data_IF_285706433246
#
_entry.id   IF_285706433246
#
_cell.length_a   1.000
_cell.length_b   1.000
_cell.length_c   1.000
_cell.angle_alpha   90.00
_cell.angle_beta   90.00
_cell.angle_gamma   90.00
#
_symmetry.space_group_name_H-M   'P 1'
#
loop_
_entity.id
_entity.type
_entity.pdbx_description
1 polymer ?
#
# COMPACT_ATOMS: atom_id res chain seq x y z
N UNK A 1 26.76 7.54 0.17
CA UNK A 1 25.39 6.37 -0.52
C UNK A 1 26.98 5.21 0.14
N UNK A 2 26.59 4.39 0.80
CA UNK A 2 26.65 3.02 1.45
C UNK A 2 27.06 1.90 0.36
N UNK A 3 28.02 2.19 -0.51
CA UNK A 3 28.20 1.25 -1.92
C UNK A 3 28.53 0.03 -1.63
N UNK A 4 28.47 -0.58 -0.18
CA UNK A 4 28.45 -2.35 -0.12
C UNK A 4 26.66 -2.98 0.56
N UNK A 5 25.80 -1.87 0.66
CA UNK A 5 24.69 -2.18 0.79
C UNK A 5 24.03 -3.15 -0.49
N UNK A 6 23.80 -4.28 -0.02
CA UNK A 6 23.04 -5.69 -1.50
C UNK A 6 21.63 -5.05 -1.25
N UNK A 7 20.87 -4.94 0.21
CA UNK A 7 19.48 -5.01 0.39
C UNK A 7 19.05 -4.28 1.39
N UNK A 8 18.07 -3.73 1.40
CA UNK A 8 17.29 -2.82 2.57
C UNK A 8 16.00 -3.25 2.92
N UNK A 9 16.13 -4.15 4.14
CA UNK A 9 14.55 -4.36 4.76
C UNK A 9 14.20 -3.41 5.79
N UNK A 10 13.28 -2.74 5.28
CA UNK A 10 12.37 -2.17 7.05
C UNK A 10 11.30 -2.75 7.20
N UNK A 11 11.13 -3.17 8.27
CA UNK A 11 10.00 -4.03 9.04
C UNK A 11 8.58 -3.06 8.23
N UNK A 12 7.45 -3.75 7.97
CA UNK A 12 6.40 -2.44 7.52
C UNK A 12 6.08 -2.43 8.90
N UNK A 13 5.59 -2.63 10.24
CA UNK A 13 5.11 -2.24 11.05
C UNK A 13 6.05 -1.38 11.89
N UNK A 14 7.14 -0.50 11.83
CA UNK A 14 8.02 0.32 12.07
C UNK A 14 8.20 1.21 13.20
N UNK A 15 7.50 0.91 13.80
CA UNK A 15 6.84 2.06 14.74
C UNK A 15 6.50 1.18 15.96
N UNK A 16 6.45 1.49 17.24
CA UNK A 16 5.37 1.08 18.42
C UNK A 16 5.11 -0.80 18.01
N UNK A 17 4.38 0.02 17.35
CA UNK A 17 3.51 -1.65 17.18
C UNK A 17 4.17 -2.70 16.40
N UNK A 18 5.45 -2.32 16.08
CA UNK A 18 6.99 -3.55 15.88
C UNK A 18 7.06 -4.07 16.49
N UNK A 19 7.62 -3.10 17.60
CA UNK A 19 8.00 -3.89 19.39
C UNK A 19 7.65 -4.97 19.71
N UNK A 20 6.42 -4.85 19.76
CA UNK A 20 4.96 -6.15 20.45
C UNK A 20 5.77 -7.04 19.35
N UNK A 21 6.27 -7.25 18.06
CA UNK A 21 5.91 -8.14 17.55
C UNK A 21 7.81 -8.56 17.64
N UNK A 22 8.65 -7.91 17.74
CA UNK A 22 9.75 -7.78 18.41
C UNK A 22 9.91 -8.52 19.64
N UNK A 23 9.27 -7.98 20.98
CA UNK A 23 9.20 -9.14 22.04
C UNK A 23 8.66 -10.16 22.03
N UNK A 24 7.81 -10.37 21.01
CA UNK A 24 7.31 -12.03 21.07
C UNK A 24 7.97 -13.08 20.44
N UNK A 25 9.28 -12.31 19.78
CA UNK A 25 10.06 -13.07 19.06
C UNK A 25 11.44 -13.27 19.92
N UNK A 26 11.64 -12.86 20.67
CA UNK A 26 12.80 -12.59 21.49
C UNK A 26 12.18 -13.47 22.37
N UNK A 27 11.32 -13.37 23.06
CA UNK A 27 10.71 -14.23 23.87
C UNK A 27 10.36 -15.90 23.48
N UNK A 28 10.03 -16.13 22.21
CA UNK A 28 9.90 -17.62 22.09
C UNK A 28 11.06 -17.90 21.29
N UNK A 29 11.85 -17.13 21.15
CA UNK A 29 13.81 -17.64 21.09
C UNK A 29 14.60 -18.13 21.84
N UNK A 30 14.01 -17.55 23.32
CA UNK A 30 14.43 -18.25 24.74
C UNK A 30 14.28 -19.48 24.72
N UNK A 31 12.78 -20.01 24.18
CA UNK A 31 12.24 -21.38 24.67
C UNK A 31 12.65 -22.24 23.47
N UNK A 32 12.87 -21.98 22.13
CA UNK A 32 12.19 -22.84 20.89
C UNK A 32 13.33 -21.66 19.93
N UNK A 33 14.17 -22.19 19.14
CA UNK A 33 14.77 -21.53 18.30
C UNK A 33 13.82 -21.27 16.61
N UNK A 34 13.25 -19.83 17.25
CA UNK A 34 12.63 -19.41 15.87
C UNK A 34 13.38 -19.15 14.86
N UNK A 35 13.13 -20.24 13.33
CA UNK A 35 13.27 -19.66 11.61
C UNK A 35 12.82 -18.99 11.77
N UNK A 36 13.14 -17.21 11.26
CA UNK A 36 12.09 -16.25 10.76
C UNK A 36 11.74 -16.91 9.43
N UNK A 37 10.60 -17.47 9.18
CA UNK A 37 10.06 -17.20 7.76
C UNK A 37 10.09 -16.14 7.39
N UNK A 38 10.53 -15.99 5.86
CA UNK A 38 10.28 -15.19 5.46
C UNK A 38 8.73 -14.26 5.62
N UNK A 39 8.49 -13.62 6.10
CA UNK A 39 7.57 -12.47 6.07
C UNK A 39 6.88 -12.11 4.58
N UNK A 40 6.44 -13.09 3.75
CA UNK A 40 6.15 -12.98 2.10
C UNK A 40 4.48 -12.14 1.71
N UNK A 41 4.06 -11.45 3.50
CA UNK A 41 2.88 -10.98 3.20
C UNK A 41 2.65 -9.95 4.38
N UNK A 42 2.36 -8.76 4.31
CA UNK A 42 1.87 -8.72 5.35
C UNK A 42 0.23 -8.20 5.78
N UNK A 43 -0.58 -9.21 4.60
CA UNK A 43 -2.44 -9.25 5.19
C UNK A 43 -2.41 -10.18 6.29
N UNK A 44 -1.74 -10.14 7.60
CA UNK A 44 -1.95 -11.05 8.69
C UNK A 44 -3.21 -10.49 9.73
N UNK A 45 -4.25 -9.52 9.17
CA UNK A 45 -5.43 -8.93 10.03
C UNK A 45 -6.47 -9.65 9.43
N UNK A 46 -7.28 -9.76 9.97
CA UNK A 46 -8.95 -10.30 9.86
C UNK A 46 -9.18 -10.41 8.32
N UNK A 47 -9.98 -11.17 7.90
CA UNK A 47 -10.41 -11.66 6.49
C UNK A 47 -12.03 -11.80 6.74
N UNK A 48 -12.72 -10.72 5.85
CA UNK A 48 -14.28 -11.36 6.07
C UNK A 48 -15.08 -12.32 4.63
N UNK A 49 -15.84 -12.93 4.92
CA UNK A 49 -16.16 -13.76 3.48
C UNK A 49 -17.61 -13.00 2.92
N UNK A 50 -17.56 -13.37 1.89
CA UNK A 50 -18.52 -12.18 1.18
C UNK A 50 -20.22 -12.60 1.91
N UNK A 51 -20.28 -13.93 2.86
CA UNK A 51 -21.13 -14.38 3.29
C UNK A 51 -21.73 -13.13 4.29
N UNK A 52 -20.48 -12.89 5.00
CA UNK A 52 -20.53 -11.85 6.34
C UNK A 52 -20.74 -10.48 5.43
N UNK A 53 -19.87 -10.01 4.63
CA UNK A 53 -20.02 -8.35 4.02
C UNK A 53 -21.41 -8.76 3.34
N UNK A 54 -22.02 -9.71 2.57
CA UNK A 54 -23.57 -9.48 2.35
C UNK A 54 -24.58 -9.53 3.57
N UNK A 55 -24.68 -10.24 4.63
CA UNK A 55 -25.42 -10.06 5.90
C UNK A 55 -25.52 -8.38 6.25
N UNK A 56 -23.91 -8.36 6.76
CA UNK A 56 -23.97 -6.62 7.13
C UNK A 56 -24.40 -5.49 6.32
N UNK A 57 -24.46 -5.66 4.86
CA UNK A 57 -25.33 -4.76 3.95
C UNK A 57 -26.42 -4.84 4.00
N UNK A 58 -27.17 -6.11 4.31
CA UNK A 58 -28.71 -6.30 4.32
C UNK A 58 -28.97 -5.74 5.92
N UNK A 59 -28.45 -5.82 6.73
CA UNK A 59 -28.59 -5.76 8.15
C UNK A 59 -28.94 -3.93 8.43
N UNK A 60 -27.69 -3.23 7.63
CA UNK A 60 -28.06 -2.21 7.56
C UNK A 60 -28.79 -1.11 6.57
N UNK A 61 -29.61 -2.27 5.65
CA UNK A 61 -30.39 -1.38 4.80
C UNK A 61 -29.51 -1.11 3.61
N UNK A 62 -28.55 -0.67 3.68
CA UNK A 62 -26.90 -0.53 2.29
C UNK A 62 -27.28 -1.39 0.97
N UNK A 63 -27.65 -0.33 0.08
CA UNK A 63 -27.65 -0.70 -1.09
C UNK A 63 -26.72 -1.22 -1.88
N UNK A 64 -26.64 -2.32 -2.50
CA UNK A 64 -25.16 -2.73 -3.34
C UNK A 64 -25.46 -3.09 -4.39
N UNK A 65 -24.83 -3.62 -5.37
CA UNK A 65 -24.75 -4.57 -6.79
C UNK A 65 -23.56 -5.43 -7.13
N UNK A 66 -24.27 -6.53 -6.92
CA UNK A 66 -23.09 -7.43 -7.15
C UNK A 66 -22.54 -6.79 -8.96
N UNK A 67 -20.86 -7.24 -8.81
CA UNK A 67 -19.97 -7.21 -9.57
C UNK A 67 -18.78 -8.57 -9.99
N UNK A 68 -19.23 -8.93 -11.50
CA UNK A 68 -19.02 -9.75 -11.83
C UNK A 68 -17.50 -9.91 -12.51
N UNK A 69 -16.87 -8.77 -12.45
CA UNK A 69 -15.24 -8.42 -12.71
C UNK A 69 -15.03 -7.08 -11.72
N UNK A 70 -14.62 -7.57 -10.73
CA UNK A 70 -14.90 -6.17 -9.78
C UNK A 70 -13.68 -5.37 -10.11
N UNK A 71 -12.37 -5.75 -10.14
CA UNK A 71 -10.89 -5.70 -10.88
C UNK A 71 -10.78 -4.70 -12.21
N UNK A 72 -11.84 -5.20 -13.48
CA UNK A 72 -11.53 -3.97 -14.35
C UNK A 72 -13.12 -3.21 -13.69
N UNK A 73 -14.37 -3.46 -13.28
CA UNK A 73 -14.84 -2.08 -12.93
C UNK A 73 -14.11 -1.36 -11.88
N UNK A 74 -13.40 -1.41 -11.02
CA UNK A 74 -12.57 -0.79 -10.11
C UNK A 74 -11.60 0.50 -10.99
N UNK A 75 -10.84 -0.82 -11.79
CA UNK A 75 -9.92 0.48 -12.91
C UNK A 75 -10.67 1.52 -13.73
N UNK A 76 -11.95 1.07 -14.32
CA UNK A 76 -12.66 1.67 -14.87
C UNK A 76 -13.18 3.03 -14.07
N UNK A 77 -13.84 2.90 -13.11
CA UNK A 77 -14.24 4.16 -12.08
C UNK A 77 -12.68 4.38 -11.93
N UNK A 78 -11.72 4.40 -11.56
CA UNK A 78 -10.74 4.97 -11.54
C UNK A 78 -10.02 5.94 -12.63
N UNK A 79 -9.87 5.72 -13.56
CA UNK A 79 -9.82 6.32 -14.95
C UNK A 79 -10.80 6.82 -15.13
N UNK A 80 -12.08 7.23 -14.70
CA UNK A 80 -13.20 7.97 -14.74
C UNK A 80 -13.31 9.34 -13.61
N UNK A 81 -11.76 9.02 -13.10
CA UNK A 81 -11.97 9.66 -11.73
C UNK A 81 -12.38 9.93 -10.86
N UNK A 82 -13.38 8.73 -9.87
CA UNK A 82 -13.59 8.23 -9.29
C UNK A 82 -12.57 7.80 -8.19
N UNK A 83 -12.66 8.39 -6.46
CA UNK A 83 -12.32 8.10 -5.79
C UNK A 83 -12.82 6.99 -4.88
N UNK A 84 -12.48 5.79 -4.55
CA UNK A 84 -12.95 4.37 -4.65
C UNK A 84 -12.23 3.74 -3.15
N UNK A 85 -13.06 3.71 -2.16
CA UNK A 85 -12.91 2.85 -1.02
C UNK A 85 -12.49 1.46 -1.35
N UNK A 86 -11.85 0.50 -0.82
CA UNK A 86 -11.52 -0.76 -1.16
C UNK A 86 -11.46 -1.77 0.32
N UNK A 87 -12.30 -2.20 0.18
CA UNK A 87 -11.84 -3.63 1.19
C UNK A 87 -12.65 -5.19 0.97
N UNK A 88 -10.80 -5.55 1.02
CA UNK A 88 -10.53 -6.90 0.63
C UNK A 88 -10.10 -8.03 1.28
N UNK A 89 -10.09 -8.83 1.00
CA UNK A 89 -9.14 -10.02 1.32
C UNK A 89 -8.85 -9.85 3.23
N UNK A 90 -7.91 -10.22 3.32
CA UNK A 90 -6.96 -9.64 4.86
C UNK A 90 -6.51 -8.62 4.84
N UNK A 91 -6.96 -7.94 6.33
CA UNK A 91 -6.47 -7.00 6.65
C UNK A 91 -4.80 -6.59 6.43
N UNK A 92 -4.31 -5.51 6.43
CA UNK A 92 -2.63 -5.24 6.54
C UNK A 92 -2.40 -4.89 7.67
N UNK A 93 -0.88 -5.71 8.17
CA UNK A 93 -0.68 -5.37 9.07
C UNK A 93 0.30 -4.36 9.47
N UNK A 94 0.11 -2.88 10.09
CA UNK A 94 1.33 -2.22 10.66
C UNK A 94 0.51 -1.13 10.04
N UNK A 95 0.62 0.30 9.79
CA UNK A 95 0.25 1.87 9.78
C UNK A 95 -0.15 1.62 8.43
N UNK A 96 0.10 1.22 6.78
CA UNK A 96 0.27 1.41 5.53
C UNK A 96 -0.76 0.28 4.87
N UNK A 97 -1.81 1.00 4.68
CA UNK A 97 -2.25 0.46 4.02
C UNK A 97 -2.12 -0.08 2.04
N UNK A 98 -1.87 -0.84 2.18
CA UNK A 98 -1.47 -1.81 0.93
C UNK A 98 -2.71 -2.04 -0.03
N UNK A 99 -3.66 -1.87 -0.05
CA UNK A 99 -4.30 -2.61 -1.29
C UNK A 99 -5.61 -2.73 -0.65
N UNK A 100 -5.94 -3.45 0.64
CA UNK A 100 -6.81 -4.70 1.36
C UNK A 100 -7.98 -3.33 2.27
N UNK A 101 -7.83 -2.58 2.72
CA UNK A 101 -8.20 -1.15 3.55
C UNK A 101 -7.73 -0.19 2.60
N UNK A 102 -7.77 0.02 1.94
CA UNK A 102 -7.31 1.64 1.16
C UNK A 102 -8.44 2.11 0.67
N UNK A 103 -8.10 4.18 0.49
CA UNK A 103 -8.43 4.58 -0.46
C UNK A 103 -7.87 4.47 -1.95
N UNK A 104 -8.69 4.37 -2.81
CA UNK A 104 -7.59 4.51 -3.80
C UNK A 104 -8.23 5.44 -5.30
N UNK A 105 -7.39 6.26 -5.83
CA UNK A 105 -7.64 7.44 -6.32
C UNK A 105 -6.53 7.78 -8.14
N UNK A 106 -7.14 7.85 -9.13
CA UNK A 106 -6.22 8.38 -10.21
C UNK A 106 -5.09 8.84 -9.69
N UNK A 107 -3.55 8.83 -9.90
CA UNK A 107 -2.58 9.93 -9.91
C UNK A 107 -2.48 10.88 -11.00
N UNK A 108 -3.05 10.68 -11.73
CA UNK A 108 -2.97 11.95 -12.96
C UNK A 108 -3.21 13.41 -12.48
N UNK A 109 -4.15 13.45 -11.66
CA UNK A 109 -4.71 14.39 -11.53
C UNK A 109 -4.30 15.18 -9.94
N UNK A 110 -3.41 16.06 -9.95
CA UNK A 110 -2.57 16.70 -8.82
C UNK A 110 -3.97 17.04 -7.59
N UNK A 111 -4.77 18.15 -7.71
CA UNK A 111 -5.95 18.64 -7.35
C UNK A 111 -6.70 17.44 -6.56
N UNK A 112 -6.72 16.34 -6.81
CA UNK A 112 -6.99 15.36 -5.90
C UNK A 112 -6.54 15.29 -4.17
N UNK A 113 -5.20 15.63 -4.28
CA UNK A 113 -4.23 15.21 -3.28
C UNK A 113 -5.22 16.40 -2.25
N UNK A 114 -5.40 17.58 -2.09
CA UNK A 114 -5.64 18.78 -1.82
C UNK A 114 -7.44 18.25 -0.77
N UNK A 115 -8.14 18.00 -2.31
CA UNK A 115 -9.85 17.64 -1.93
C UNK A 115 -9.71 16.46 -1.19
N UNK A 116 -8.92 15.44 -1.42
CA UNK A 116 -9.13 14.42 -0.85
C UNK A 116 -8.80 14.27 1.04
N UNK A 117 -7.17 15.30 1.53
CA UNK A 117 -6.61 14.99 2.48
C UNK A 117 -7.79 16.58 3.71
N UNK A 118 -8.78 17.36 2.96
CA UNK A 118 -9.87 18.13 3.32
C UNK A 118 -10.75 17.25 3.57
N UNK A 119 -10.79 16.54 2.87
CA UNK A 119 -12.20 15.29 2.74
C UNK A 119 -11.98 14.41 4.26
N UNK A 120 -10.65 13.83 4.45
CA UNK A 120 -10.49 13.13 5.69
C UNK A 120 -9.71 13.89 6.50
N UNK A 121 -9.81 15.50 6.73
CA UNK A 121 -9.49 15.75 8.12
C UNK A 121 -8.02 15.70 8.36
N UNK A 122 -7.20 15.57 7.38
CA UNK A 122 -5.75 15.71 7.61
C UNK A 122 -5.22 17.03 8.05
N UNK A 123 -4.49 16.96 9.32
CA UNK A 123 -3.74 18.55 9.47
C UNK A 123 -2.66 17.99 8.51
N UNK A 124 -1.94 17.17 8.15
CA UNK A 124 -0.46 17.36 7.23
C UNK A 124 -1.04 17.16 5.51
N UNK A 125 -0.15 18.31 5.13
CA UNK A 125 -0.54 17.91 3.49
C UNK A 125 0.39 17.23 2.97
N UNK A 126 -0.11 15.62 2.75
CA UNK A 126 0.83 14.47 2.38
C UNK A 126 0.59 13.79 1.20
N UNK A 127 1.43 13.56 0.09
CA UNK A 127 0.59 12.70 -1.10
C UNK A 127 0.28 11.41 -0.25
N UNK A 128 -0.40 11.08 -1.55
CA UNK A 128 -0.56 9.67 -1.80
C UNK A 128 0.34 9.00 -2.11
N UNK A 129 0.76 7.72 -1.66
CA UNK A 129 1.35 6.71 -1.97
C UNK A 129 0.80 6.03 -3.28
N UNK A 130 1.84 6.00 -4.53
CA UNK A 130 1.54 5.27 -5.68
C UNK A 130 1.40 3.53 -5.32
N UNK A 131 0.47 3.15 -6.64
CA UNK A 131 0.85 1.44 -6.40
C UNK A 131 1.33 1.49 -8.06
N UNK A 132 2.25 0.49 -7.85
CA UNK A 132 2.63 0.42 -9.48
C UNK A 132 3.37 -1.01 -9.51
N UNK A 133 2.97 -1.28 -10.92
CA UNK A 133 3.17 -2.95 -11.01
C UNK A 133 4.56 -2.92 -11.49
N UNK A 134 5.19 -3.62 -10.86
CA UNK A 134 6.87 -4.23 -11.03
C UNK A 134 7.49 -3.97 -12.37
N UNK A 135 6.90 -4.52 -13.38
CA UNK A 135 6.91 -4.47 -15.04
C UNK A 135 7.35 -2.74 -15.29
N UNK A 136 6.36 -1.40 -14.48
CA UNK A 136 7.33 -0.30 -15.32
C UNK A 136 7.52 0.28 -13.92
N UNK A 137 8.15 -0.34 -12.92
CA UNK A 137 8.89 0.38 -11.96
C UNK A 137 9.94 1.12 -11.88
N UNK A 138 11.19 0.35 -13.15
CA UNK A 138 12.28 0.91 -13.21
C UNK A 138 11.58 2.40 -14.55
N UNK A 139 10.54 2.21 -15.10
CA UNK A 139 10.17 3.75 -16.12
C UNK A 139 10.20 4.79 -14.83
N UNK A 140 9.50 4.50 -13.75
CA UNK A 140 8.99 5.15 -12.83
C UNK A 140 9.97 6.10 -11.64
N UNK A 141 10.97 4.93 -10.79
CA UNK A 141 11.24 5.35 -10.18
C UNK A 141 13.10 4.85 -10.34
N UNK A 142 13.95 5.31 -9.57
CA UNK A 142 15.65 4.98 -9.50
C UNK A 142 15.59 4.71 -8.52
N UNK A 143 17.32 3.72 -8.66
CA UNK A 143 17.96 3.51 -7.23
C UNK A 143 17.13 2.28 -6.84
N UNK A 144 15.96 1.43 -7.75
CA UNK A 144 15.68 -0.14 -7.13
C UNK A 144 16.06 -1.13 -6.70
N UNK A 145 17.43 -1.30 -7.07
CA UNK A 145 18.07 -2.73 -7.34
C UNK A 145 18.26 -3.34 -5.95
N UNK A 146 18.30 -2.21 -5.06
CA UNK A 146 19.06 -2.75 -3.24
C UNK A 146 17.78 -2.29 -2.42
N UNK A 147 16.65 -2.22 -2.69
CA UNK A 147 14.84 -1.65 -1.75
C UNK A 147 14.06 -2.34 -2.12
N UNK A 148 14.37 -3.60 -2.89
CA UNK A 148 12.99 -5.06 -3.75
C UNK A 148 11.75 -4.97 -2.54
N UNK A 149 12.74 -5.20 -1.37
CA UNK A 149 11.68 -5.70 0.15
C UNK A 149 10.88 -4.24 0.61
N UNK A 150 11.89 -3.45 1.06
CA UNK A 150 10.99 -1.88 1.43
C UNK A 150 10.16 -1.32 0.81
N UNK A 151 10.44 -1.45 -1.08
CA UNK A 151 9.32 -0.89 -1.88
C UNK A 151 7.99 -1.69 -1.98
N UNK A 152 7.93 -2.76 -1.70
CA UNK A 152 6.77 -3.94 -1.32
C UNK A 152 5.70 -3.29 -0.39
N UNK A 153 6.03 -2.43 0.76
CA UNK A 153 5.56 -2.44 1.72
C UNK A 153 5.71 -1.03 1.73
N UNK A 154 5.60 0.07 1.01
CA UNK A 154 5.97 1.49 0.94
C UNK A 154 6.57 1.85 2.45
N UNK A 155 8.08 1.06 2.91
CA UNK A 155 8.74 1.39 3.90
C UNK A 155 10.21 2.45 3.69
N UNK A 156 10.30 3.13 2.17
CA UNK A 156 11.52 3.84 2.04
C UNK A 156 10.48 4.48 0.66
N UNK A 157 11.00 5.68 1.16
CA UNK A 157 10.80 6.54 -0.43
C UNK A 157 11.95 6.12 -1.45
N UNK A 158 11.63 6.90 -2.92
CA UNK A 158 12.84 6.73 -4.07
C UNK A 158 12.25 7.60 -4.95
N UNK A 159 13.53 8.02 -5.51
CA UNK A 159 13.45 9.16 -6.56
C UNK A 159 12.80 8.67 -7.48
N UNK A 160 11.79 9.56 -7.89
CA UNK A 160 11.04 9.76 -9.42
C UNK A 160 11.69 9.62 -10.47
N UNK A 161 11.34 9.22 -12.04
CA UNK A 161 12.02 10.05 -13.13
C UNK A 161 10.30 10.80 -13.80
N UNK A 162 11.51 12.08 -14.69
CA UNK A 162 10.63 12.65 -15.16
C UNK A 162 9.67 11.95 -15.39
N UNK A 163 9.37 10.71 -16.22
CA UNK A 163 7.73 9.99 -16.45
C UNK A 163 6.93 9.83 -15.52
N UNK A 164 7.17 9.98 -14.32
CA UNK A 164 6.60 9.56 -13.11
C UNK A 164 5.91 11.22 -12.44
N UNK A 165 7.20 12.23 -12.53
CA UNK A 165 6.30 12.94 -12.33
C UNK A 165 5.23 14.01 -13.57
N UNK A 166 5.23 13.11 -14.67
CA UNK A 166 4.68 13.88 -15.95
C UNK A 166 2.99 13.22 -15.80
N UNK A 167 2.93 11.68 -15.49
CA UNK A 167 1.82 10.78 -15.46
C UNK A 167 1.12 10.67 -14.05
N UNK A 168 1.92 10.83 -13.15
CA UNK A 168 1.95 10.78 -11.69
C UNK A 168 1.57 12.13 -11.03
N UNK A 169 1.63 13.15 -11.07
CA UNK A 169 1.81 14.45 -10.43
C UNK A 169 1.15 14.26 -9.18
N UNK A 170 0.00 13.58 -8.46
CA UNK A 170 -0.56 13.23 -7.45
C UNK A 170 -0.09 12.86 -6.63
N UNK A 171 1.23 11.58 -7.01
CA UNK A 171 1.63 11.13 -6.08
C UNK A 171 3.36 11.15 -5.79
N UNK A 172 4.09 12.27 -6.47
CA UNK A 172 5.19 12.89 -6.64
C UNK A 172 5.30 13.89 -5.19
N UNK A 173 6.33 13.69 -4.37
CA UNK A 173 6.73 14.40 -3.65
C UNK A 173 6.87 15.99 -4.31
N UNK A 174 7.04 17.17 -3.43
CA UNK A 174 7.88 18.34 -3.97
C UNK A 174 9.36 18.62 -4.62
N UNK A 175 9.76 17.18 -3.57
CA UNK A 175 11.70 17.19 -3.61
C UNK A 175 12.08 15.46 -4.92
N UNK A 176 10.63 15.67 -5.50
CA UNK A 176 10.93 15.07 -6.79
C UNK A 176 11.16 13.27 -6.23
N UNK A 177 10.69 13.11 -5.09
CA UNK A 177 10.53 11.66 -4.64
C UNK A 177 9.44 10.70 -4.60
N UNK A 178 8.90 9.68 -4.52
CA UNK A 178 7.82 8.87 -4.03
C UNK A 178 7.66 7.40 -2.83
N UNK A 179 6.81 7.01 -2.08
CA UNK A 179 6.95 5.72 -1.53
C UNK A 179 6.36 4.58 -1.91
N UNK A 180 6.87 4.39 -3.40
CA UNK A 180 5.78 3.70 -3.71
C UNK A 180 5.45 1.88 -3.28
N UNK A 181 4.31 1.38 -3.62
CA UNK A 181 4.03 -0.21 -2.85
C UNK A 181 4.25 -0.32 -4.82
N UNK A 182 5.37 -1.65 -4.69
CA UNK A 182 5.34 -2.05 -6.48
C UNK A 182 5.08 -3.64 -5.66
N UNK A 183 3.98 -3.86 -6.89
CA UNK A 183 3.59 -5.10 -6.45
C UNK A 183 3.46 -5.78 -8.31
N UNK A 184 3.62 -7.16 -7.57
CA UNK A 184 3.80 -8.31 -8.70
C UNK A 184 2.16 -8.31 -9.69
N UNK A 185 2.06 -8.87 -10.86
CA UNK A 185 0.38 -9.04 -11.01
C UNK A 185 -0.08 -11.00 -10.38
N UNK A 186 0.14 -10.98 -9.30
CA UNK A 186 -0.21 -12.06 -8.72
C UNK A 186 -0.28 -11.53 -7.11
N UNK A 187 0.29 -10.48 -6.78
CA UNK A 187 -0.01 -10.22 -5.42
C UNK A 187 -0.88 -10.20 -5.18
#
# INVERSE_FOLDING_TARGET
ELKNIKDIFIYPNMGDGGLAVGCAILSYNKSKRFIARNTSTMFLGPEYSDRNILYELKKNNLKYIKIKNPEKYLAKKLDQGYVVACFQGRMEFGPRSLGNRSILVNACDKSVNGWLNKKLKRTEFMPFAPITINKFAKKMYKGLQNKKKAVKYMTITTDCTSLAAKISPAAVHIDKTARPQIINKID
#
